data_IF_607254890418
#
_entry.id   IF_607254890418
#
_cell.length_a   1.000
_cell.length_b   1.000
_cell.length_c   1.000
_cell.angle_alpha   90.00
_cell.angle_beta   90.00
_cell.angle_gamma   90.00
#
_symmetry.space_group_name_H-M   'P 1'
#
loop_
_entity.id
_entity.type
_entity.pdbx_description
1 polymer ?
#
# COMPACT_ATOMS: atom_id res chain seq x y z
N UNK A 1 8.57 -117.15 5.81
CA UNK A 1 8.70 -116.40 4.68
C UNK A 1 7.87 -115.08 3.79
N UNK A 2 8.53 -114.36 5.19
CA UNK A 2 7.77 -112.72 4.41
C UNK A 2 8.55 -111.85 3.10
N UNK A 3 7.35 -111.94 2.17
CA UNK A 3 7.88 -111.32 0.62
C UNK A 3 7.31 -109.61 1.15
N UNK A 4 8.64 -109.19 1.36
CA UNK A 4 9.10 -107.60 1.28
C UNK A 4 8.60 -106.99 -0.40
N UNK A 5 6.72 -106.62 -0.29
CA UNK A 5 6.36 -105.33 -1.14
C UNK A 5 6.90 -104.40 -1.52
N UNK A 6 7.72 -103.73 -2.53
CA UNK A 6 7.48 -102.43 -3.11
C UNK A 6 8.25 -101.75 -2.22
N UNK A 7 8.98 -101.82 -1.06
CA UNK A 7 9.89 -100.36 -0.99
C UNK A 7 10.61 -99.80 -1.66
N UNK A 8 10.94 -100.05 -3.05
CA UNK A 8 12.37 -99.29 -4.02
C UNK A 8 10.94 -98.55 -4.43
N UNK A 9 10.35 -98.67 -5.24
CA UNK A 9 9.34 -97.97 -6.06
C UNK A 9 9.01 -96.45 -5.16
N UNK A 10 8.83 -96.91 -4.13
CA UNK A 10 7.92 -95.88 -2.91
C UNK A 10 9.41 -94.42 -2.62
N UNK A 11 10.41 -95.40 -2.24
CA UNK A 11 12.02 -94.62 -2.19
C UNK A 11 11.95 -93.58 -3.40
N UNK A 12 12.34 -94.37 -4.51
CA UNK A 12 12.37 -93.47 -5.83
C UNK A 12 11.55 -92.88 -6.25
N UNK A 13 10.27 -92.64 -5.60
CA UNK A 13 9.22 -91.67 -5.76
C UNK A 13 9.34 -90.13 -4.93
N UNK A 14 9.83 -90.75 -3.63
CA UNK A 14 9.70 -89.75 -2.85
C UNK A 14 11.15 -89.17 -2.79
N UNK A 15 12.34 -89.89 -3.34
CA UNK A 15 13.48 -89.24 -3.77
C UNK A 15 13.16 -87.96 -4.82
N UNK A 16 12.46 -88.80 -5.97
CA UNK A 16 11.93 -87.53 -6.93
C UNK A 16 11.14 -86.42 -6.34
N UNK A 17 10.40 -86.76 -5.75
CA UNK A 17 9.54 -85.42 -5.17
C UNK A 17 10.17 -84.65 -4.42
N UNK A 18 11.41 -85.24 -3.33
CA UNK A 18 12.28 -83.98 -2.66
C UNK A 18 13.26 -83.45 -3.65
N UNK A 19 13.76 -84.11 -5.11
CA UNK A 19 14.54 -83.17 -5.74
C UNK A 19 13.46 -81.86 -6.39
N UNK A 20 12.15 -82.70 -6.74
CA UNK A 20 11.61 -81.77 -7.56
C UNK A 20 11.24 -80.45 -6.26
N UNK A 21 10.88 -80.55 -5.20
CA UNK A 21 10.52 -79.58 -4.17
C UNK A 21 11.95 -79.06 -3.67
N UNK A 22 13.25 -79.09 -3.52
CA UNK A 22 14.39 -78.58 -3.37
C UNK A 22 14.31 -77.60 -5.13
N UNK A 23 14.37 -77.58 -6.07
CA UNK A 23 13.91 -77.09 -7.31
C UNK A 23 13.45 -76.09 -7.44
N UNK A 24 12.08 -76.16 -6.72
CA UNK A 24 11.07 -75.12 -6.40
C UNK A 24 11.54 -74.02 -5.89
N UNK A 25 12.00 -75.11 -4.75
CA UNK A 25 12.47 -73.69 -3.72
C UNK A 25 13.45 -73.09 -3.90
N UNK A 26 15.04 -73.41 -4.98
CA UNK A 26 15.77 -72.73 -5.16
C UNK A 26 15.18 -71.57 -6.41
N UNK A 27 14.15 -71.85 -7.36
CA UNK A 27 13.86 -71.00 -8.25
C UNK A 27 13.00 -69.89 -7.55
N UNK A 28 12.19 -71.00 -6.47
CA UNK A 28 11.51 -69.64 -5.30
C UNK A 28 12.37 -68.61 -4.77
N UNK A 29 13.55 -69.00 -4.32
CA UNK A 29 14.90 -68.06 -3.65
C UNK A 29 15.12 -67.43 -4.60
N UNK A 30 15.58 -68.00 -6.06
CA UNK A 30 16.24 -66.72 -7.36
C UNK A 30 14.99 -65.66 -7.14
N UNK A 31 14.09 -66.20 -7.45
CA UNK A 31 12.88 -65.33 -7.41
C UNK A 31 12.92 -64.16 -6.81
N UNK A 32 12.53 -64.67 -5.68
CA UNK A 32 12.78 -63.57 -3.60
C UNK A 32 14.43 -62.57 -3.84
N UNK A 33 15.26 -63.29 -4.87
CA UNK A 33 16.60 -62.15 -4.31
C UNK A 33 16.25 -61.42 -5.61
N UNK A 34 15.46 -61.86 -6.88
CA UNK A 34 15.20 -60.76 -7.76
C UNK A 34 14.44 -59.54 -7.23
N UNK A 35 13.44 -60.31 -6.50
CA UNK A 35 12.22 -59.19 -5.70
C UNK A 35 12.89 -58.26 -4.98
N UNK A 36 13.69 -58.95 -4.29
CA UNK A 36 14.42 -57.90 -3.20
C UNK A 36 15.68 -56.77 -4.04
N UNK A 37 15.75 -56.79 -5.29
CA UNK A 37 16.70 -55.74 -5.76
C UNK A 37 15.42 -54.50 -6.33
N UNK A 38 14.52 -54.51 -6.58
CA UNK A 38 13.37 -53.62 -6.37
C UNK A 38 12.54 -53.09 -5.04
N UNK A 39 11.99 -51.68 -4.83
CA UNK A 39 11.54 -50.97 -4.05
C UNK A 39 10.45 -52.27 -3.78
N UNK A 40 10.18 -51.84 -1.90
CA UNK A 40 9.11 -53.32 -1.64
C UNK A 40 7.55 -52.85 -2.47
N UNK A 41 6.36 -53.06 -2.81
CA UNK A 41 5.13 -52.82 -3.06
C UNK A 41 4.29 -51.87 -2.19
N UNK A 42 3.98 -50.85 -3.18
CA UNK A 42 3.23 -49.77 -2.49
C UNK A 42 4.43 -48.85 -1.56
N UNK A 43 5.63 -48.86 -1.56
CA UNK A 43 6.38 -47.81 -1.56
C UNK A 43 6.08 -46.38 -2.07
N UNK A 44 6.36 -45.70 -1.01
CA UNK A 44 5.62 -43.62 -1.96
C UNK A 44 6.50 -43.17 -1.22
N UNK A 45 7.47 -42.80 -1.94
CA UNK A 45 8.54 -41.43 -1.84
C UNK A 45 8.50 -40.32 -2.64
N UNK A 46 8.39 -39.22 -1.57
CA UNK A 46 7.98 -37.77 -1.81
C UNK A 46 6.65 -37.26 -2.69
N UNK A 47 5.75 -38.44 -2.04
CA UNK A 47 4.44 -38.70 -2.55
C UNK A 47 4.50 -39.12 -4.20
N UNK A 48 5.34 -39.76 -4.91
CA UNK A 48 5.22 -40.87 -5.87
C UNK A 48 5.18 -42.25 -5.77
N UNK A 49 4.55 -43.23 -6.43
CA UNK A 49 4.75 -44.56 -6.01
C UNK A 49 5.57 -44.56 -6.70
N UNK A 50 6.57 -45.18 -6.10
CA UNK A 50 7.75 -46.31 -6.47
C UNK A 50 7.89 -47.45 -6.64
N UNK A 51 6.79 -47.86 -6.18
CA UNK A 51 6.96 -49.28 -5.55
C UNK A 51 7.23 -50.46 -6.59
N UNK A 52 7.93 -51.63 -6.33
CA UNK A 52 8.25 -52.33 -7.42
C UNK A 52 9.92 -51.71 -8.69
N UNK A 53 9.80 -50.91 -8.57
CA UNK A 53 10.91 -49.77 -9.34
C UNK A 53 12.52 -50.39 -8.80
N UNK A 54 13.67 -50.36 -9.46
CA UNK A 54 14.90 -50.19 -8.89
C UNK A 54 15.24 -48.81 -8.31
N UNK A 55 16.34 -48.94 -7.43
CA UNK A 55 16.74 -47.54 -6.55
C UNK A 55 16.73 -46.54 -7.81
N UNK A 56 17.83 -47.19 -8.85
CA UNK A 56 17.99 -45.78 -10.22
C UNK A 56 17.08 -45.59 -10.81
N UNK A 57 15.89 -46.14 -11.35
CA UNK A 57 14.47 -45.79 -11.74
C UNK A 57 13.47 -45.13 -10.79
N UNK A 58 13.32 -45.26 -9.39
CA UNK A 58 12.56 -44.53 -8.77
C UNK A 58 13.40 -43.02 -8.50
N UNK A 59 14.93 -42.84 -8.55
CA UNK A 59 15.16 -41.39 -8.82
C UNK A 59 15.19 -41.25 -9.78
N UNK A 60 15.40 -41.76 -10.70
CA UNK A 60 15.04 -41.08 -12.35
C UNK A 60 13.46 -40.44 -12.30
N UNK A 61 12.48 -41.04 -12.01
CA UNK A 61 11.28 -40.85 -11.68
C UNK A 61 11.40 -39.24 -10.61
N UNK A 62 11.95 -39.62 -9.23
CA UNK A 62 12.20 -38.55 -8.32
C UNK A 62 12.69 -37.17 -9.19
N UNK A 63 13.59 -37.33 -10.17
CA UNK A 63 14.15 -36.18 -10.71
C UNK A 63 13.18 -35.78 -11.49
N UNK A 64 12.58 -36.55 -12.60
CA UNK A 64 11.77 -35.76 -13.50
C UNK A 64 10.81 -34.93 -13.05
N UNK A 65 10.45 -35.78 -11.81
CA UNK A 65 8.93 -35.21 -11.33
C UNK A 65 9.20 -33.75 -10.86
N UNK A 66 10.63 -33.68 -10.11
CA UNK A 66 10.80 -32.36 -9.52
C UNK A 66 11.71 -31.51 -9.96
N UNK A 67 11.90 -31.90 -11.47
CA UNK A 67 12.49 -30.82 -12.46
C UNK A 67 10.98 -29.94 -12.95
N UNK A 68 10.13 -30.73 -13.04
CA UNK A 68 8.80 -29.55 -13.52
C UNK A 68 8.72 -28.34 -13.45
N UNK A 69 8.57 -27.99 -14.21
CA UNK A 69 8.16 -26.03 -14.07
C UNK A 69 6.87 -26.22 -12.82
N UNK A 70 7.17 -24.72 -12.22
CA UNK A 70 6.02 -24.66 -11.15
C UNK A 70 5.08 -23.47 -12.21
N UNK A 71 3.79 -23.33 -11.79
CA UNK A 71 2.86 -22.32 -12.80
C UNK A 71 2.63 -21.22 -11.45
N UNK A 72 3.18 -20.29 -11.72
CA UNK A 72 2.97 -19.22 -11.12
C UNK A 72 1.50 -18.32 -11.58
N UNK A 73 0.45 -17.47 -10.93
CA UNK A 73 -0.31 -17.07 -10.99
C UNK A 73 -0.17 -15.70 -10.46
N UNK A 74 -0.08 -14.69 -11.24
CA UNK A 74 0.32 -13.15 -11.05
C UNK A 74 -1.13 -12.54 -11.73
N UNK A 75 -2.48 -11.99 -11.06
CA UNK A 75 -3.64 -11.62 -11.68
C UNK A 75 -3.86 -12.79 -12.58
N UNK A 76 -3.76 -11.52 -14.00
CA UNK A 76 -4.29 -12.57 -15.37
C UNK A 76 -3.28 -13.19 -16.14
N UNK A 77 -1.95 -13.09 -15.05
CA UNK A 77 -0.71 -13.29 -16.24
C UNK A 77 -0.47 -14.59 -15.37
N UNK A 78 0.14 -15.71 -16.11
CA UNK A 78 1.06 -17.09 -16.04
C UNK A 78 2.05 -17.04 -16.09
N UNK A 79 3.17 -17.33 -15.05
CA UNK A 79 4.66 -17.32 -15.46
C UNK A 79 5.01 -18.71 -15.26
N UNK A 80 6.14 -19.26 -15.38
CA UNK A 80 6.58 -20.49 -15.08
C UNK A 80 7.85 -20.58 -14.27
N UNK A 81 7.99 -20.81 -13.18
CA UNK A 81 9.25 -21.41 -12.64
C UNK A 81 9.79 -22.70 -12.68
N UNK A 82 11.02 -22.31 -13.53
CA UNK A 82 12.02 -23.36 -13.61
C UNK A 82 12.66 -23.56 -12.55
N UNK A 83 12.62 -24.88 -11.69
CA UNK A 83 13.09 -25.47 -10.24
C UNK A 83 14.96 -25.57 -10.70
N UNK A 84 15.45 -24.96 -11.56
CA UNK A 84 16.92 -24.88 -11.77
C UNK A 84 17.01 -23.29 -11.68
N UNK A 85 16.33 -22.39 -11.92
CA UNK A 85 16.34 -20.87 -11.98
C UNK A 85 16.65 -20.15 -10.29
N UNK A 86 16.14 -21.53 -9.28
CA UNK A 86 16.35 -21.27 -7.57
C UNK A 86 17.17 -22.10 -7.02
N UNK A 87 18.09 -22.93 -7.70
CA UNK A 87 19.03 -23.87 -7.70
C UNK A 87 18.42 -25.21 -7.14
N UNK A 88 17.12 -25.37 -6.90
CA UNK A 88 16.47 -26.55 -6.42
C UNK A 88 16.99 -27.66 -6.73
N UNK A 89 17.26 -29.03 -5.72
CA UNK A 89 18.21 -29.93 -5.18
C UNK A 89 17.31 -30.86 -4.52
N UNK A 90 17.51 -31.99 -5.40
CA UNK A 90 16.56 -33.19 -4.73
C UNK A 90 17.68 -34.18 -4.04
N UNK A 91 17.43 -34.47 -3.04
CA UNK A 91 18.65 -35.60 -2.09
C UNK A 91 18.10 -36.70 -2.13
N UNK A 92 17.92 -36.80 -3.53
CA UNK A 92 17.48 -38.33 -3.87
C UNK A 92 18.24 -39.38 -2.88
N UNK A 93 19.62 -39.34 -2.24
CA UNK A 93 20.61 -40.22 -2.30
C UNK A 93 20.30 -40.62 -0.75
N UNK A 94 19.67 -39.66 0.03
CA UNK A 94 19.14 -39.61 1.35
C UNK A 94 17.85 -40.48 1.73
N UNK A 95 16.54 -39.82 0.76
CA UNK A 95 15.60 -40.63 0.18
C UNK A 95 15.61 -41.70 0.43
N UNK A 96 16.26 -42.34 -0.82
CA UNK A 96 16.60 -43.96 -1.10
C UNK A 96 17.00 -44.59 0.10
N UNK A 97 18.31 -43.89 0.59
CA UNK A 97 18.65 -44.58 2.06
C UNK A 97 17.84 -45.07 3.03
N UNK A 98 17.06 -43.88 3.21
CA UNK A 98 15.71 -43.67 3.75
C UNK A 98 15.02 -45.12 3.70
N UNK A 99 14.72 -45.11 2.64
CA UNK A 99 13.86 -46.58 1.82
C UNK A 99 14.58 -47.93 2.28
N UNK A 100 15.96 -47.79 2.36
CA UNK A 100 16.44 -49.04 2.23
C UNK A 100 16.68 -49.31 3.81
N UNK A 101 16.37 -48.62 4.21
CA UNK A 101 16.53 -48.95 6.20
C UNK A 101 15.12 -49.90 6.42
N UNK A 102 14.26 -49.20 5.74
CA UNK A 102 13.07 -50.12 5.76
C UNK A 102 12.72 -51.15 5.80
N UNK A 103 13.71 -51.89 4.16
CA UNK A 103 13.73 -52.57 3.52
C UNK A 103 14.77 -53.93 3.89
N UNK A 104 15.87 -53.87 4.65
CA UNK A 104 16.52 -54.16 5.57
C UNK A 104 16.55 -54.62 7.04
N UNK A 105 15.66 -53.57 7.63
CA UNK A 105 15.00 -54.39 9.14
C UNK A 105 14.11 -55.67 9.46
N UNK A 106 13.82 -56.02 8.78
CA UNK A 106 13.18 -57.63 8.47
C UNK A 106 14.48 -58.59 7.91
N UNK A 107 14.29 -59.35 9.09
CA UNK A 107 15.73 -60.58 8.85
C UNK A 107 15.12 -61.43 7.41
N UNK A 108 15.95 -61.73 6.72
CA UNK A 108 16.13 -62.48 5.63
C UNK A 108 15.09 -63.64 5.23
N UNK A 109 15.54 -64.31 6.50
CA UNK A 109 14.51 -65.79 6.13
C UNK A 109 12.60 -65.44 6.65
N UNK A 110 12.79 -64.87 7.39
CA UNK A 110 11.14 -63.83 7.77
C UNK A 110 10.51 -63.73 6.82
N UNK A 111 11.21 -62.60 5.96
CA UNK A 111 10.80 -62.17 4.59
C UNK A 111 10.82 -62.83 3.55
N UNK A 112 11.19 -64.40 3.48
CA UNK A 112 11.56 -65.33 2.03
C UNK A 112 10.13 -65.99 3.04
N UNK A 113 10.31 -66.73 4.02
CA UNK A 113 8.44 -67.43 4.26
C UNK A 113 7.32 -66.37 4.03
N UNK A 114 7.34 -65.28 4.65
CA UNK A 114 6.20 -64.07 4.41
C UNK A 114 5.76 -64.10 2.83
N UNK A 115 6.88 -63.90 1.93
CA UNK A 115 6.89 -64.13 0.31
C UNK A 115 6.27 -65.52 -0.03
N UNK A 116 6.74 -66.72 0.39
CA UNK A 116 6.32 -67.61 0.15
C UNK A 116 4.85 -68.21 0.58
N UNK A 117 4.26 -67.54 1.56
CA UNK A 117 2.77 -67.27 2.18
C UNK A 117 2.12 -66.21 1.26
N UNK A 118 2.60 -65.25 0.47
CA UNK A 118 1.66 -64.34 -0.14
C UNK A 118 1.10 -63.39 1.34
N UNK A 119 2.10 -63.25 2.20
CA UNK A 119 1.82 -62.48 3.12
C UNK A 119 2.25 -60.84 2.38
N UNK A 120 1.06 -59.71 2.39
CA UNK A 120 1.00 -58.36 2.35
C UNK A 120 1.98 -57.92 2.94
N UNK A 121 3.16 -57.26 1.93
CA UNK A 121 4.20 -56.17 2.47
C UNK A 121 3.67 -55.29 2.39
N UNK A 122 3.64 -54.26 3.40
CA UNK A 122 3.22 -52.84 3.39
C UNK A 122 4.22 -52.03 3.17
N UNK A 123 3.72 -51.14 2.13
CA UNK A 123 4.51 -50.26 1.39
C UNK A 123 4.84 -49.11 2.47
N UNK A 124 5.59 -48.09 2.41
CA UNK A 124 6.20 -47.43 3.56
C UNK A 124 6.47 -46.05 3.09
N UNK A 125 5.91 -44.88 3.29
CA UNK A 125 6.16 -43.08 2.86
C UNK A 125 7.32 -42.55 3.65
N UNK A 126 8.12 -42.47 2.78
CA UNK A 126 9.67 -41.61 3.01
C UNK A 126 9.10 -40.12 2.65
N UNK A 127 9.52 -39.13 3.73
CA UNK A 127 9.16 -37.76 3.10
C UNK A 127 10.34 -37.10 2.12
N UNK A 128 9.76 -36.33 1.79
CA UNK A 128 10.43 -35.13 0.21
C UNK A 128 11.98 -33.95 1.15
N UNK A 129 12.34 -34.89 0.75
CA UNK A 129 14.00 -33.71 1.32
C UNK A 129 14.53 -33.35 -0.23
N UNK A 130 14.07 -31.91 0.47
CA UNK A 130 14.15 -31.05 -1.06
C UNK A 130 15.12 -29.65 -0.63
N UNK A 131 16.47 -29.42 -1.10
CA UNK A 131 16.33 -27.47 -0.58
C UNK A 131 16.34 -26.79 -2.08
N UNK A 132 15.89 -25.22 -1.66
CA UNK A 132 16.59 -24.41 -2.49
C UNK A 132 17.29 -23.15 -2.11
N UNK A 133 17.59 -22.11 -3.04
CA UNK A 133 17.56 -20.95 -2.48
C UNK A 133 16.81 -20.32 -2.25
N UNK A 134 16.47 -19.64 -1.19
CA UNK A 134 15.57 -18.42 -0.96
C UNK A 134 15.92 -17.23 -1.35
N UNK A 135 17.26 -16.74 -1.38
CA UNK A 135 17.64 -15.97 -2.30
C UNK A 135 17.27 -15.69 -3.82
N UNK A 136 17.45 -16.80 -4.49
CA UNK A 136 17.52 -16.24 -5.80
C UNK A 136 16.10 -16.29 -6.57
N UNK A 137 14.98 -17.41 -5.21
CA UNK A 137 13.60 -16.92 -5.25
C UNK A 137 13.05 -15.96 -5.57
N UNK A 138 13.27 -15.26 -4.16
CA UNK A 138 13.38 -13.79 -3.92
C UNK A 138 13.44 -12.90 -5.19
N UNK A 139 15.02 -12.79 -5.37
CA UNK A 139 15.39 -12.42 -6.67
C UNK A 139 14.90 -12.01 -7.82
N UNK A 140 14.06 -13.31 -8.23
CA UNK A 140 13.43 -13.58 -8.98
C UNK A 140 11.79 -12.94 -8.81
N UNK A 141 11.40 -13.24 -7.96
CA UNK A 141 9.94 -12.47 -7.58
C UNK A 141 10.57 -10.50 -7.57
N UNK A 142 11.40 -10.69 -7.29
CA UNK A 142 11.60 -8.83 -7.45
C UNK A 142 11.71 -8.41 -8.46
N UNK A 143 12.29 -9.10 -9.65
CA UNK A 143 12.46 -9.15 -11.28
C UNK A 143 11.10 -9.33 -11.39
N UNK A 144 10.27 -9.85 -10.71
CA UNK A 144 8.59 -10.26 -11.67
C UNK A 144 8.11 -8.73 -11.19
N UNK A 145 7.83 -8.51 -10.03
CA UNK A 145 7.04 -7.15 -9.18
C UNK A 145 7.90 -5.77 -9.90
N UNK A 146 8.58 -5.95 -10.43
CA UNK A 146 9.58 -5.10 -11.40
C UNK A 146 8.58 -4.74 -12.32
N UNK A 147 8.01 -6.21 -13.29
CA UNK A 147 7.77 -5.57 -14.62
C UNK A 147 6.21 -5.84 -14.77
N UNK A 148 5.54 -5.71 -13.12
CA UNK A 148 3.80 -6.34 -13.46
C UNK A 148 3.28 -5.68 -12.35
N UNK A 149 4.39 -5.24 -11.46
CA UNK A 149 3.10 -4.46 -10.42
C UNK A 149 3.01 -2.94 -10.72
N UNK A 150 1.69 -2.40 -10.18
CA UNK A 150 1.37 -1.17 -10.88
C UNK A 150 1.63 0.25 -9.72
N UNK A 151 2.14 1.01 -10.26
CA UNK A 151 2.46 1.94 -9.27
C UNK A 151 1.27 2.61 -9.11
N UNK A 152 0.37 3.14 -8.30
CA UNK A 152 -0.80 4.32 -7.68
C UNK A 152 -0.39 5.30 -8.68
N UNK A 153 -1.48 5.91 -9.31
CA UNK A 153 -1.77 7.02 -9.84
C UNK A 153 -1.93 8.26 -8.73
N UNK A 154 -1.39 9.45 -9.08
CA UNK A 154 -1.58 10.73 -8.70
C UNK A 154 -2.84 11.10 -8.72
N UNK A 155 -3.73 11.64 -8.15
CA UNK A 155 -5.09 12.63 -8.31
C UNK A 155 -4.27 13.90 -9.50
N UNK A 156 -5.45 13.62 -10.67
CA UNK A 156 -5.12 14.77 -11.90
C UNK A 156 -6.45 15.63 -11.72
N UNK A 157 -5.91 16.99 -11.61
CA UNK A 157 -6.77 18.20 -11.81
C UNK A 157 -6.66 18.77 -12.88
N UNK A 158 -8.09 18.67 -13.47
CA UNK A 158 -9.15 19.12 -14.82
C UNK A 158 -8.68 20.65 -14.70
N UNK A 159 -7.87 21.69 -15.72
CA UNK A 159 -8.09 22.80 -15.85
C UNK A 159 -9.69 23.16 -16.21
N UNK A 160 -9.97 22.88 -17.17
CA UNK A 160 -11.04 23.05 -18.01
C UNK A 160 -12.53 23.26 -17.54
N UNK A 161 -12.54 21.56 -16.53
CA UNK A 161 -13.67 21.59 -15.23
C UNK A 161 -13.51 21.74 -14.11
N UNK A 162 -12.56 22.10 -13.82
CA UNK A 162 -12.31 22.32 -12.37
C UNK A 162 -12.33 21.54 -11.12
N UNK A 163 -12.27 20.04 -11.73
CA UNK A 163 -12.09 18.85 -11.09
C UNK A 163 -11.20 18.07 -10.58
N UNK A 164 -11.09 17.49 -9.47
CA UNK A 164 -9.86 16.80 -9.38
C UNK A 164 -10.27 15.53 -9.36
N UNK A 165 -9.28 14.52 -10.13
CA UNK A 165 -9.84 12.77 -10.32
C UNK A 165 -9.20 12.77 -9.38
N UNK A 166 -9.90 11.91 -8.44
CA UNK A 166 -9.06 10.69 -7.51
C UNK A 166 -7.97 9.73 -8.30
N UNK A 167 -6.64 9.90 -7.50
CA UNK A 167 -5.65 8.70 -8.01
C UNK A 167 -6.46 7.22 -8.11
N UNK A 168 -5.45 6.54 -8.78
CA UNK A 168 -6.00 5.08 -8.93
C UNK A 168 -5.39 4.09 -8.21
N UNK A 169 -5.78 3.35 -7.60
CA UNK A 169 -4.73 2.60 -6.31
C UNK A 169 -4.11 1.62 -7.12
N UNK A 170 -2.35 1.38 -6.49
CA UNK A 170 -1.58 0.42 -7.66
C UNK A 170 -2.03 -1.26 -6.53
N UNK A 171 -0.93 -1.67 -6.96
CA UNK A 171 -0.93 -2.97 -6.31
C UNK A 171 0.63 -3.00 -6.69
N UNK A 172 1.21 -4.34 -5.42
CA UNK A 172 2.47 -4.65 -5.62
C UNK A 172 2.49 -6.11 -5.20
N UNK A 173 3.65 -6.83 -5.54
CA UNK A 173 3.69 -8.54 -5.32
C UNK A 173 4.41 -8.29 -3.89
N UNK A 174 3.35 -9.00 -2.58
CA UNK A 174 3.86 -9.48 -1.63
C UNK A 174 4.95 -10.78 -1.50
N UNK A 175 6.30 -10.09 -1.90
CA UNK A 175 7.90 -11.06 -1.89
C UNK A 175 7.52 -12.67 -1.02
N UNK A 176 7.14 -12.02 -0.17
CA UNK A 176 7.47 -12.93 1.22
C UNK A 176 6.20 -13.40 1.75
N UNK A 177 5.26 -13.59 1.47
CA UNK A 177 3.82 -14.37 1.23
C UNK A 177 3.82 -14.96 -0.05
N UNK A 178 4.33 -14.65 -0.92
CA UNK A 178 4.57 -15.83 -2.17
C UNK A 178 5.41 -16.07 -2.49
N UNK A 179 6.64 -16.23 -1.40
CA UNK A 179 7.67 -17.01 -1.42
C UNK A 179 7.19 -18.80 -1.14
N UNK A 180 5.98 -18.44 0.42
CA UNK A 180 5.64 -19.41 1.26
C UNK A 180 4.49 -19.87 0.03
N UNK A 181 3.74 -19.78 -0.65
CA UNK A 181 2.51 -20.53 -1.59
C UNK A 181 3.96 -21.30 -2.45
N UNK A 182 4.61 -20.72 -2.99
CA UNK A 182 5.67 -21.55 -3.90
C UNK A 182 6.48 -22.46 -3.36
N UNK A 183 6.75 -22.02 -2.16
CA UNK A 183 7.44 -23.61 -1.05
C UNK A 183 6.44 -24.51 -1.23
N UNK A 184 5.38 -24.12 -0.88
CA UNK A 184 3.68 -25.47 -0.78
C UNK A 184 3.90 -26.01 -2.26
N UNK A 185 4.02 -25.52 -3.47
CA UNK A 185 3.72 -25.89 -4.75
C UNK A 185 5.59 -26.71 -5.41
N UNK A 186 6.45 -26.33 -4.86
CA UNK A 186 7.66 -26.98 -4.50
C UNK A 186 7.52 -28.54 -4.25
N UNK A 187 6.96 -28.14 -3.14
CA UNK A 187 7.43 -29.84 -1.94
C UNK A 187 5.98 -30.40 -2.90
N UNK A 188 5.22 -30.57 -3.76
CA UNK A 188 4.03 -31.51 -4.25
C UNK A 188 4.92 -32.41 -5.91
N UNK A 189 4.65 -33.33 -6.27
CA UNK A 189 5.01 -34.12 -7.33
C UNK A 189 4.20 -33.42 -8.61
N UNK A 190 2.94 -33.16 -8.27
CA UNK A 190 1.77 -33.19 -9.46
C UNK A 190 1.23 -32.13 -9.04
N UNK A 191 0.63 -31.22 -10.61
CA UNK A 191 -0.10 -29.93 -10.00
C UNK A 191 0.54 -29.09 -9.73
N UNK A 192 1.40 -28.07 -9.79
CA UNK A 192 2.35 -27.50 -9.24
C UNK A 192 2.26 -26.29 -9.49
N UNK A 193 1.46 -25.62 -8.71
CA UNK A 193 0.49 -24.28 -9.17
C UNK A 193 0.68 -23.48 -7.84
N UNK A 194 0.87 -22.01 -7.70
CA UNK A 194 0.99 -21.59 -7.28
C UNK A 194 0.16 -20.18 -7.39
N UNK A 195 -0.67 -19.09 -6.48
CA UNK A 195 -0.71 -17.75 -7.25
C UNK A 195 -0.63 -16.82 -6.06
N UNK A 196 0.53 -16.28 -6.51
CA UNK A 196 0.68 -15.30 -6.03
C UNK A 196 0.08 -14.36 -5.14
N UNK A 197 0.88 -13.55 -4.21
CA UNK A 197 -0.10 -12.53 -2.60
C UNK A 197 0.32 -11.39 -3.61
N UNK A 198 -0.66 -10.35 -3.42
CA UNK A 198 -0.09 -9.25 -3.80
C UNK A 198 -0.87 -8.14 -2.61
N UNK A 199 -0.25 -7.37 -2.60
CA UNK A 199 -0.96 -5.80 -1.34
C UNK A 199 -1.16 -4.66 -2.78
N UNK A 200 -2.39 -4.42 -1.69
CA UNK A 200 -3.12 -3.40 -2.74
C UNK A 200 -2.02 -2.07 -2.17
N UNK A 201 -1.58 -0.95 -2.85
CA UNK A 201 -1.06 0.05 -2.57
C UNK A 201 -1.64 1.41 -2.68
N UNK A 202 -1.74 1.78 -1.63
CA UNK A 202 -2.67 3.70 -1.40
C UNK A 202 -2.63 4.28 -2.67
N UNK A 203 -3.72 4.75 -3.20
CA UNK A 203 -3.36 6.03 -4.05
C UNK A 203 -3.50 7.36 -2.99
N UNK A 204 -2.92 8.40 -3.51
CA UNK A 204 -2.60 9.52 -2.99
C UNK A 204 -3.66 10.21 -2.97
N UNK A 205 -4.59 10.92 -1.84
CA UNK A 205 -5.64 11.22 -1.76
C UNK A 205 -5.18 12.77 -2.47
N UNK A 206 -6.70 13.61 -3.16
CA UNK A 206 -6.19 14.81 -3.38
C UNK A 206 -5.73 15.67 -2.00
N UNK A 207 -4.97 16.58 -2.29
CA UNK A 207 -4.14 17.74 -0.73
C UNK A 207 -4.73 19.22 -0.92
N UNK A 208 -4.14 20.07 -0.29
CA UNK A 208 -4.04 21.37 -0.94
C UNK A 208 -3.39 21.65 -1.39
N UNK A 209 -2.39 20.93 -1.13
CA UNK A 209 -1.53 21.05 -2.71
C UNK A 209 -1.48 20.75 -3.80
N UNK A 210 -2.59 19.94 -4.33
CA UNK A 210 -2.88 19.95 -5.51
C UNK A 210 -3.98 20.86 -6.10
N UNK A 211 -4.58 21.29 -5.22
CA UNK A 211 -5.55 22.86 -5.12
C UNK A 211 -4.70 23.62 -5.46
N UNK A 212 -3.57 23.61 -5.06
CA UNK A 212 -2.82 24.89 -5.26
C UNK A 212 -1.66 25.09 -6.63
N UNK A 213 -2.12 23.69 -6.95
CA UNK A 213 -1.53 23.26 -8.50
C UNK A 213 -2.51 23.79 -9.67
N UNK A 214 -3.92 23.33 -9.05
CA UNK A 214 -4.81 23.34 -10.31
C UNK A 214 -4.99 24.86 -10.70
N UNK A 215 -4.95 26.06 -9.43
CA UNK A 215 -5.16 27.13 -8.94
C UNK A 215 -3.80 28.54 -10.11
N UNK A 216 -2.57 27.63 -9.36
CA UNK A 216 -1.59 28.09 -10.70
C UNK A 216 -1.69 27.81 -11.92
N UNK A 217 -1.53 26.67 -12.07
CA UNK A 217 -1.95 25.80 -13.88
C UNK A 217 -3.06 26.77 -14.70
N UNK A 218 -4.62 26.75 -13.88
CA UNK A 218 -5.66 27.60 -14.27
C UNK A 218 -4.87 28.86 -14.34
N UNK A 219 -4.33 29.63 -13.80
CA UNK A 219 -3.90 31.16 -13.51
C UNK A 219 -2.91 31.18 -15.03
N UNK A 220 -2.08 30.69 -15.08
CA UNK A 220 -1.35 30.59 -15.99
C UNK A 220 -1.60 29.93 -17.73
N UNK A 221 -2.45 28.85 -17.43
CA UNK A 221 -3.08 29.10 -18.84
C UNK A 221 -4.23 30.00 -19.50
N UNK A 222 -5.27 31.25 -18.49
CA UNK A 222 -5.42 32.14 -18.88
C UNK A 222 -4.31 33.17 -19.21
N UNK A 223 -3.47 33.05 -19.26
CA UNK A 223 -2.84 34.41 -19.35
C UNK A 223 -2.70 35.07 -18.52
N UNK A 224 -3.03 35.27 -17.24
CA UNK A 224 -2.73 36.28 -16.09
C UNK A 224 -1.08 36.81 -16.20
N UNK A 225 -0.98 37.77 -16.46
CA UNK A 225 0.53 38.37 -16.23
C UNK A 225 0.57 38.98 -14.90
N UNK A 226 -0.44 39.31 -14.29
CA UNK A 226 -0.13 39.68 -12.59
C UNK A 226 0.47 38.96 -11.44
N UNK A 227 0.27 39.06 -10.10
CA UNK A 227 0.06 38.56 -9.32
C UNK A 227 -1.06 38.36 -8.62
N UNK A 228 -0.83 36.44 -8.48
CA UNK A 228 -2.13 36.14 -7.33
C UNK A 228 -1.50 35.55 -5.90
N UNK A 229 -1.89 35.92 -5.19
CA UNK A 229 -2.42 35.98 -4.00
C UNK A 229 -3.56 34.79 -3.28
N UNK A 230 -3.20 33.63 -2.30
CA UNK A 230 -4.60 33.04 -2.85
C UNK A 230 -4.00 32.12 -1.00
N UNK A 231 -5.10 32.64 0.01
CA UNK A 231 -5.27 31.53 1.22
C UNK A 231 -6.46 30.90 1.12
N UNK A 232 -6.92 29.48 1.35
CA UNK A 232 -8.10 28.92 1.56
C UNK A 232 -7.65 27.82 3.03
N UNK A 233 -8.64 28.01 3.54
CA UNK A 233 -8.40 27.27 5.03
C UNK A 233 -9.67 25.98 4.94
N UNK A 234 -9.44 25.22 5.07
CA UNK A 234 -10.45 24.20 5.41
C UNK A 234 -11.04 23.99 6.74
N UNK A 235 -12.32 24.75 6.84
CA UNK A 235 -12.92 24.93 8.26
C UNK A 235 -13.08 24.06 9.00
N UNK A 236 -13.29 22.68 8.52
CA UNK A 236 -13.22 21.41 9.07
C UNK A 236 -12.10 20.90 10.16
N UNK A 237 -11.04 20.62 8.79
CA UNK A 237 -9.78 20.22 9.22
C UNK A 237 -8.92 20.96 9.78
N UNK A 238 -9.05 22.31 9.64
CA UNK A 238 -7.41 23.84 9.84
C UNK A 238 -6.53 23.34 8.50
N UNK A 239 -6.93 22.14 7.25
CA UNK A 239 -5.64 22.64 6.66
C UNK A 239 -5.50 23.98 5.95
N UNK A 240 -4.34 24.11 5.17
CA UNK A 240 -4.58 25.90 4.47
C UNK A 240 -3.31 25.25 3.23
N UNK A 241 -4.12 25.94 2.01
CA UNK A 241 -3.18 26.42 1.08
C UNK A 241 -2.86 28.06 1.28
N UNK A 242 -2.05 28.01 0.83
CA UNK A 242 -1.02 29.60 0.79
C UNK A 242 -0.36 29.61 -0.41
N UNK A 243 -0.56 30.56 -0.95
CA UNK A 243 0.27 31.21 -2.51
C UNK A 243 0.43 32.77 -1.90
N UNK A 244 1.51 33.16 -2.42
CA UNK A 244 2.33 34.30 -1.35
C UNK A 244 1.11 35.06 -0.56
N UNK A 245 1.16 34.69 0.57
CA UNK A 245 0.02 35.13 1.79
C UNK A 245 0.67 36.58 2.47
N UNK A 246 2.19 36.88 2.15
CA UNK A 246 2.25 37.98 2.92
C UNK A 246 2.75 38.95 2.21
N UNK A 247 1.89 39.19 0.84
CA UNK A 247 1.93 40.06 -0.07
C UNK A 247 0.72 41.26 0.07
N UNK A 248 1.67 42.72 0.35
CA UNK A 248 1.00 43.48 0.69
C UNK A 248 -0.05 43.89 -0.72
N UNK A 249 -1.48 44.10 -0.45
CA UNK A 249 -2.61 44.50 -1.09
C UNK A 249 -3.01 45.95 -0.40
N UNK A 250 -3.54 47.08 -1.86
CA UNK A 250 -4.46 47.95 -1.44
C UNK A 250 -5.90 47.05 -0.55
N UNK A 251 -6.39 47.66 0.81
CA UNK A 251 -7.07 46.84 1.71
C UNK A 251 -8.81 47.14 0.86
N UNK A 252 -8.47 48.19 0.52
CA UNK A 252 -9.59 48.82 -0.43
C UNK A 252 -10.86 48.79 0.39
N UNK A 253 -11.98 48.39 -0.02
CA UNK A 253 -13.34 47.73 0.43
C UNK A 253 -13.03 46.76 1.35
N UNK A 254 -12.39 45.88 1.40
CA UNK A 254 -11.94 44.69 2.28
C UNK A 254 -12.10 44.99 3.95
N UNK A 255 -11.39 46.69 4.10
CA UNK A 255 -11.49 46.89 5.13
C UNK A 255 -12.75 47.34 5.93
N UNK A 256 -13.75 47.34 5.07
CA UNK A 256 -14.91 47.47 5.57
C UNK A 256 -15.84 46.36 6.68
N UNK A 257 -14.78 45.18 6.40
CA UNK A 257 -15.04 44.06 6.97
C UNK A 257 -14.14 43.82 8.89
N UNK A 258 -12.59 44.84 8.59
CA UNK A 258 -12.54 44.62 10.38
C UNK A 258 -12.82 45.98 10.96
N UNK A 259 -13.77 47.27 10.17
CA UNK A 259 -14.48 48.51 10.88
C UNK A 259 -15.76 47.51 11.40
N UNK A 260 -16.53 46.69 10.67
CA UNK A 260 -18.12 46.19 10.96
C UNK A 260 -17.49 45.17 12.54
N UNK A 261 -16.34 44.40 11.99
CA UNK A 261 -15.55 43.79 13.32
C UNK A 261 -15.50 44.65 14.66
N UNK A 262 -15.15 45.24 14.32
CA UNK A 262 -14.51 46.57 15.90
C UNK A 262 -15.95 47.37 16.25
N UNK A 263 -17.14 47.42 14.90
CA UNK A 263 -18.40 48.21 15.38
C UNK A 263 -19.09 46.98 16.17
N UNK A 264 -19.33 46.04 15.65
CA UNK A 264 -20.03 45.15 16.53
C UNK A 264 -19.45 44.83 17.89
N UNK A 265 -18.11 44.63 18.11
CA UNK A 265 -17.52 44.44 19.57
C UNK A 265 -17.50 45.42 20.81
N UNK A 266 -18.37 46.77 19.97
CA UNK A 266 -18.44 47.79 20.77
C UNK A 266 -20.43 47.75 21.14
N UNK A 267 -21.21 47.40 20.54
CA UNK A 267 -22.14 47.17 20.79
C UNK A 267 -22.43 46.33 22.04
N UNK A 268 -23.08 47.21 23.00
CA UNK A 268 -23.36 46.56 24.13
C UNK A 268 -24.87 45.95 24.16
N UNK A 269 -25.60 46.09 23.35
CA UNK A 269 -27.03 45.76 23.40
C UNK A 269 -27.13 45.75 21.25
N UNK A 270 -28.29 45.07 20.74
CA UNK A 270 -28.89 45.31 19.49
C UNK A 270 -29.12 46.76 18.75
N UNK A 271 -28.47 46.80 17.31
CA UNK A 271 -28.47 47.88 16.86
C UNK A 271 -29.74 48.60 16.34
N UNK A 272 -29.78 50.29 17.02
CA UNK A 272 -31.07 50.70 16.82
C UNK A 272 -31.06 50.98 15.28
N UNK A 273 -32.29 51.12 14.78
CA UNK A 273 -32.64 51.29 13.01
C UNK A 273 -31.79 52.17 12.49
N UNK A 274 -31.16 53.22 12.98
CA UNK A 274 -30.25 54.14 12.33
C UNK A 274 -28.84 53.56 12.07
N UNK A 275 -28.61 53.00 13.05
CA UNK A 275 -27.35 51.65 13.46
C UNK A 275 -27.27 51.06 12.13
N UNK A 276 -28.12 50.26 12.10
CA UNK A 276 -28.34 48.97 11.29
C UNK A 276 -28.25 50.04 9.79
N UNK A 277 -28.67 50.88 9.45
CA UNK A 277 -28.76 51.57 8.12
C UNK A 277 -27.29 51.45 7.55
N UNK A 278 -26.46 52.08 8.68
CA UNK A 278 -24.99 51.92 8.19
C UNK A 278 -24.40 51.25 8.44
N UNK A 279 -24.83 50.11 8.87
CA UNK A 279 -24.06 48.73 9.15
C UNK A 279 -24.25 48.37 7.37
N UNK A 280 -25.66 48.11 7.44
CA UNK A 280 -26.26 47.89 5.90
C UNK A 280 -25.75 48.59 4.83
N UNK A 281 -25.46 49.99 4.49
CA UNK A 281 -24.73 50.93 3.95
C UNK A 281 -23.16 50.13 3.69
N UNK A 282 -22.75 50.21 4.69
CA UNK A 282 -21.05 49.59 5.17
C UNK A 282 -21.12 48.21 4.20
N UNK A 283 -21.82 47.50 4.52
CA UNK A 283 -21.92 46.07 3.89
C UNK A 283 -22.27 45.41 2.72
N UNK A 284 -23.30 45.90 2.62
CA UNK A 284 -24.36 45.33 1.85
C UNK A 284 -24.10 46.61 0.40
N UNK A 285 -24.17 47.90 0.62
CA UNK A 285 -23.63 48.82 -0.34
C UNK A 285 -22.40 49.47 -0.86
N UNK A 286 -21.16 48.17 0.02
CA UNK A 286 -19.88 48.96 0.26
C UNK A 286 -19.73 50.54 0.13
N UNK A 287 -20.76 51.12 1.08
CA UNK A 287 -19.95 53.13 1.15
C UNK A 287 -19.44 52.98 1.82
N UNK A 288 -18.78 54.32 1.15
CA UNK A 288 -17.50 54.72 1.95
C UNK A 288 -18.12 55.81 2.82
N UNK A 289 -18.90 56.69 2.44
CA UNK A 289 -19.90 57.52 3.54
C UNK A 289 -19.79 56.54 4.86
N UNK A 290 -21.00 56.00 4.78
CA UNK A 290 -21.53 54.65 6.44
C UNK A 290 -20.27 54.22 6.93
N UNK A 291 -19.26 53.79 6.19
CA UNK A 291 -18.38 52.94 6.80
C UNK A 291 -17.17 54.43 7.66
N UNK A 292 -17.00 55.52 6.85
CA UNK A 292 -16.38 56.75 7.26
C UNK A 292 -17.54 57.11 8.73
N UNK A 293 -18.73 57.37 8.89
CA UNK A 293 -19.63 57.28 9.98
C UNK A 293 -19.13 56.28 11.12
N UNK A 294 -19.20 54.61 10.78
CA UNK A 294 -18.69 53.88 11.81
C UNK A 294 -17.21 54.01 12.41
N UNK A 295 -16.26 54.72 11.71
CA UNK A 295 -15.29 54.88 11.79
C UNK A 295 -15.11 56.30 12.57
N UNK A 296 -16.07 57.40 12.61
CA UNK A 296 -15.78 58.04 13.56
C UNK A 296 -16.64 58.27 14.44
N UNK A 297 -17.20 57.02 14.49
CA UNK A 297 -18.05 56.53 15.76
C UNK A 297 -16.99 55.54 16.89
N UNK A 298 -16.21 54.95 15.87
CA UNK A 298 -14.61 54.24 16.88
C UNK A 298 -13.49 55.09 17.09
N UNK A 299 -13.84 56.19 16.59
CA UNK A 299 -12.88 57.94 17.19
C UNK A 299 -13.34 58.55 17.76
N UNK A 300 -14.42 58.57 18.56
CA UNK A 300 -15.10 59.40 19.48
C UNK A 300 -15.06 60.55 18.63
N UNK A 301 -16.11 60.55 17.87
CA UNK A 301 -15.96 61.56 16.50
C UNK A 301 -14.92 62.25 15.60
N UNK A 302 -14.10 61.24 15.98
CA UNK A 302 -13.10 61.78 14.59
C UNK A 302 -12.16 60.41 13.92
N UNK A 303 -12.60 60.55 12.48
CA UNK A 303 -12.56 59.44 11.79
C UNK A 303 -11.05 59.19 11.52
N UNK A 304 -9.83 59.99 11.81
CA UNK A 304 -8.80 59.83 11.99
C UNK A 304 -8.45 58.79 13.14
N UNK A 305 -8.52 59.26 14.48
CA UNK A 305 -8.54 58.56 15.38
C UNK A 305 -9.31 57.38 15.16
N UNK A 306 -10.72 56.96 14.64
CA UNK A 306 -10.83 55.99 14.24
C UNK A 306 -10.16 54.97 13.19
N UNK A 307 -9.51 55.68 12.57
CA UNK A 307 -8.76 54.08 11.80
C UNK A 307 -7.33 54.17 12.37
N UNK A 308 -6.85 54.95 13.43
CA UNK A 308 -5.96 54.62 14.51
C UNK A 308 -6.15 53.89 15.34
N UNK A 309 -7.44 53.68 16.11
CA UNK A 309 -8.47 52.62 16.74
C UNK A 309 -8.20 51.84 16.10
N UNK A 310 -9.01 51.41 14.68
CA UNK A 310 -9.11 50.15 14.32
C UNK A 310 -7.55 49.43 13.76
N UNK A 311 -6.42 49.82 13.48
CA UNK A 311 -5.26 49.95 13.20
C UNK A 311 -4.62 48.90 14.87
N UNK A 312 -4.86 49.50 15.87
CA UNK A 312 -4.47 49.41 16.89
C UNK A 312 -4.96 47.74 17.22
N UNK A 313 -6.43 47.87 17.51
CA UNK A 313 -7.27 46.48 17.85
C UNK A 313 -6.51 45.52 16.56
N UNK A 314 -6.85 45.89 15.24
CA UNK A 314 -5.97 44.78 14.52
C UNK A 314 -4.93 44.09 14.93
N UNK A 315 -3.65 44.64 15.06
CA UNK A 315 -2.01 44.22 15.69
C UNK A 315 -2.12 43.61 16.82
N UNK A 316 -3.59 44.14 17.71
CA UNK A 316 -3.81 43.51 18.78
C UNK A 316 -4.16 42.21 18.76
N UNK A 317 -5.50 42.20 17.44
CA UNK A 317 -5.34 40.81 17.20
C UNK A 317 -4.14 39.87 16.13
N UNK A 318 -2.92 40.09 16.08
CA UNK A 318 -1.63 39.79 15.43
C UNK A 318 -1.77 39.90 14.33
N UNK A 319 -2.14 40.73 13.47
CA UNK A 319 -2.93 41.49 11.78
C UNK A 319 -2.03 42.34 11.73
N UNK A 320 -0.37 41.86 11.63
CA UNK A 320 0.63 43.08 11.55
C UNK A 320 0.27 43.91 10.14
N UNK A 321 -0.05 42.81 9.36
CA UNK A 321 0.10 43.51 8.08
C UNK A 321 -1.39 44.67 7.19
N UNK A 322 -2.42 44.44 8.20
CA UNK A 322 -3.74 45.19 8.20
C UNK A 322 -3.91 46.73 8.66
N UNK A 323 -4.53 47.26 8.16
CA UNK A 323 -4.21 48.38 8.68
C UNK A 323 -5.10 49.69 8.10
N UNK A 324 -5.58 50.91 8.78
CA UNK A 324 -5.86 51.91 8.18
C UNK A 324 -5.49 53.35 8.94
N UNK A 325 -4.62 53.71 7.68
CA UNK A 325 -4.34 55.07 7.90
C UNK A 325 -4.44 55.99 7.70
N UNK A 326 -5.37 56.10 6.97
CA UNK A 326 -6.64 57.38 6.69
C UNK A 326 -7.88 56.49 6.62
N UNK A 327 -9.33 57.60 6.39
CA UNK A 327 -10.43 57.47 6.33
C UNK A 327 -10.82 57.06 4.52
N UNK A 328 -11.83 56.95 4.32
CA UNK A 328 -12.25 56.53 3.01
C UNK A 328 -12.52 58.38 2.36
N UNK A 329 -11.53 58.26 1.05
CA UNK A 329 -11.79 59.78 0.35
C UNK A 329 -11.32 60.62 1.07
N UNK A 330 -10.49 60.82 2.23
CA UNK A 330 -9.47 61.45 2.28
C UNK A 330 -8.62 61.86 1.27
N UNK A 331 -8.06 62.57 1.70
CA UNK A 331 -7.29 64.15 0.33
C UNK A 331 -5.72 63.77 1.02
N UNK A 332 -5.74 64.54 2.11
CA UNK A 332 -4.37 64.51 3.24
C UNK A 332 -3.38 63.46 2.81
N UNK A 333 -2.06 63.45 2.68
CA UNK A 333 -1.35 62.22 2.42
C UNK A 333 -1.39 61.47 3.99
N UNK A 334 -1.62 60.25 4.00
CA UNK A 334 -1.95 59.93 5.59
C UNK A 334 0.15 59.39 5.97
N UNK A 335 -0.20 59.29 7.43
CA UNK A 335 1.24 58.79 8.22
C UNK A 335 1.53 57.45 7.14
N UNK A 336 2.83 57.55 7.02
CA UNK A 336 3.58 56.43 7.08
C UNK A 336 3.39 55.26 7.96
N UNK A 337 2.64 54.61 7.75
CA UNK A 337 2.92 52.85 8.53
C UNK A 337 3.70 51.86 7.89
N UNK A 338 4.54 51.15 8.66
CA UNK A 338 5.48 49.61 8.21
C UNK A 338 5.36 48.32 8.75
N UNK A 339 4.95 47.81 7.48
CA UNK A 339 4.43 46.65 8.65
C UNK A 339 5.61 45.48 7.44
N UNK A 340 6.07 44.35 7.98
CA UNK A 340 6.77 43.27 7.29
C UNK A 340 5.96 43.20 5.89
N UNK A 341 5.20 43.31 5.73
CA UNK A 341 4.49 42.97 4.26
C UNK A 341 4.85 44.04 3.56
N UNK A 342 4.55 44.79 3.76
CA UNK A 342 5.04 46.14 2.80
C UNK A 342 6.12 46.80 2.46
N UNK A 343 7.22 46.12 3.56
CA UNK A 343 8.91 46.40 3.68
C UNK A 343 9.19 45.52 2.85
N UNK A 344 8.63 44.81 1.87
CA UNK A 344 9.38 43.25 1.08
C UNK A 344 9.83 44.14 -0.44
N UNK A 345 10.63 43.68 -1.03
CA UNK A 345 10.94 43.92 -2.65
C UNK A 345 11.09 42.74 -3.40
N UNK A 346 10.90 41.86 -2.83
CA UNK A 346 10.83 40.45 -4.28
C UNK A 346 9.55 40.91 -4.50
N UNK A 347 8.45 41.71 -3.81
CA UNK A 347 7.20 41.66 -4.89
C UNK A 347 6.58 43.36 -4.64
N UNK A 348 6.22 43.82 -5.71
CA UNK A 348 5.26 44.87 -5.29
C UNK A 348 3.62 45.35 -6.54
N UNK A 349 3.13 45.51 -5.17
CA UNK A 349 1.65 45.36 -5.89
C UNK A 349 1.20 46.86 -6.02
N UNK A 350 2.32 47.92 -6.00
CA UNK A 350 1.95 49.37 -5.60
C UNK A 350 0.54 49.26 -4.41
N UNK A 351 1.16 48.85 -3.01
CA UNK A 351 -0.21 49.25 -2.20
C UNK A 351 -0.45 50.31 -1.68
N UNK A 352 -1.91 50.72 -1.59
CA UNK A 352 -2.41 51.88 -1.19
C UNK A 352 -1.85 52.32 0.01
N UNK A 353 -1.47 53.27 0.23
CA UNK A 353 -0.81 54.37 1.64
C UNK A 353 -1.95 53.94 2.81
N UNK A 354 -2.69 54.25 2.47
CA UNK A 354 -4.02 54.45 3.55
C UNK A 354 -4.59 53.50 3.99
N UNK A 355 -4.20 52.25 3.33
CA UNK A 355 -5.09 50.87 3.71
C UNK A 355 -4.38 50.05 2.93
N UNK A 356 -3.92 48.82 3.64
CA UNK A 356 -3.45 47.69 3.06
C UNK A 356 -3.62 46.88 4.31
N UNK A 357 -3.83 45.19 3.49
CA UNK A 357 -3.87 43.98 3.74
C UNK A 357 -2.98 42.82 3.49
N UNK A 358 -3.26 41.37 3.43
CA UNK A 358 -2.63 40.74 3.79
C UNK A 358 -3.68 39.70 3.33
N UNK A 359 -3.35 38.56 2.41
CA UNK A 359 -4.14 37.10 2.44
C UNK A 359 -4.25 36.47 3.55
N UNK A 360 -2.90 36.27 4.50
CA UNK A 360 -2.69 35.63 5.18
C UNK A 360 -3.48 36.46 6.64
N UNK A 361 -3.42 37.91 6.72
CA UNK A 361 -4.24 38.47 7.84
C UNK A 361 -5.86 38.27 8.00
N UNK A 362 -6.25 38.46 6.29
CA UNK A 362 -7.61 38.63 5.81
C UNK A 362 -8.41 36.87 6.58
N UNK A 363 -6.92 36.25 5.72
CA UNK A 363 -8.00 34.36 6.25
C UNK A 363 -7.54 34.66 7.86
N UNK A 364 -6.85 35.18 8.43
CA UNK A 364 -7.30 34.67 9.77
C UNK A 364 -8.27 35.59 10.45
N UNK A 365 -8.60 36.55 9.73
CA UNK A 365 -10.21 37.14 10.34
C UNK A 365 -11.09 36.73 9.99
N UNK A 366 -11.14 36.07 8.66
CA UNK A 366 -12.35 35.41 8.20
C UNK A 366 -12.59 34.20 8.97
N UNK A 367 -11.85 33.29 9.56
CA UNK A 367 -11.41 32.37 10.26
C UNK A 367 -11.70 32.58 11.61
N UNK A 368 -11.43 33.38 12.24
CA UNK A 368 -11.55 33.83 13.53
C UNK A 368 -13.25 33.72 13.38
N UNK A 369 -13.75 34.97 12.53
CA UNK A 369 -15.16 35.30 12.64
C UNK A 369 -16.20 34.35 12.05
N UNK A 370 -15.95 32.53 11.76
CA UNK A 370 -16.56 31.98 11.42
C UNK A 370 -16.68 31.11 12.53
N UNK A 371 -15.24 31.01 13.62
CA UNK A 371 -15.24 30.52 14.44
C UNK A 371 -15.75 30.70 15.71
N UNK A 372 -15.69 31.92 15.78
CA UNK A 372 -16.89 32.73 16.46
C UNK A 372 -18.15 32.44 16.89
N UNK A 373 -18.83 32.83 15.55
CA UNK A 373 -20.26 32.15 15.25
C UNK A 373 -20.37 30.71 14.86
N UNK A 374 -19.79 30.19 14.75
CA UNK A 374 -19.84 28.41 15.28
C UNK A 374 -19.77 28.23 16.82
N UNK A 375 -18.69 28.97 17.37
CA UNK A 375 -18.18 28.10 18.78
C UNK A 375 -17.68 28.96 20.03
N UNK A 376 -17.78 30.21 19.80
CA UNK A 376 -17.59 31.12 20.48
C UNK A 376 -16.28 31.10 20.50
N UNK A 377 -15.16 31.01 20.10
CA UNK A 377 -13.71 30.67 20.01
C UNK A 377 -12.20 31.14 19.23
N UNK A 378 -13.11 32.42 18.51
CA UNK A 378 -12.75 32.92 17.28
C UNK A 378 -11.45 33.71 18.17
N UNK A 379 -11.02 34.59 17.35
CA UNK A 379 -9.68 35.55 17.92
C UNK A 379 -10.68 37.47 17.97
#
# INVERSE_FOLDING_TARGET
MNARANSTLYEWLTILCMLVAIGALLLELVGFQGARTALAPGTVIAGLPVGNLVPEQAAALLRSAYSAPVELHYIDQTLLLDPAQISLRLDTDAMLAQAETYRTGANFWSAFWDDLWQRPVSGFNVPLALDYSPAQLRTMLLDTAARYDLAPAAPVADIGTFNISEGRPGYALDVESSMTVIDMALRVPDNRRAALTIAPVSQAAPTMQTLGQLAQDYVRQAGFDGLLSLVVVDLKTGAELSLNPDIAYAGMSMMKVPILIDTYRRLDTDPVLDEINVIEGTVVKSSNVHANILLMELGDGEMQRGAENLTGHLRQLGLQNTFMAGYFDQQDPPPKLNTPANQRTDFNTYPDPYMQTTPADMAVLMTGLYQCAGSGSGI
#
